data_IF_785570537573
#
_entry.id   IF_785570537573
#
_cell.length_a   1.000
_cell.length_b   1.000
_cell.length_c   1.000
_cell.angle_alpha   90.00
_cell.angle_beta   90.00
_cell.angle_gamma   90.00
#
_symmetry.space_group_name_H-M   'P 1'
#
loop_
_entity.id
_entity.type
_entity.pdbx_description
1 polymer ?
#
# COMPACT_ATOMS: atom_id res chain seq x y z
N UNK A 1 19.92 29.54 -12.40
CA UNK A 1 19.61 28.80 -12.70
C UNK A 1 19.13 27.63 -11.86
N UNK A 2 18.08 27.37 -10.91
CA UNK A 2 17.79 26.29 -10.05
C UNK A 2 16.81 25.78 -10.94
N UNK A 3 17.71 24.79 -11.92
CA UNK A 3 16.24 23.58 -12.83
C UNK A 3 15.12 22.96 -11.49
N UNK A 4 14.27 22.45 -11.92
CA UNK A 4 12.69 22.32 -11.44
C UNK A 4 13.17 21.05 -11.65
N UNK A 5 13.69 20.06 -10.19
CA UNK A 5 13.39 19.07 -9.94
C UNK A 5 12.37 18.75 -8.71
N UNK A 6 11.68 19.31 -7.97
CA UNK A 6 11.01 19.95 -6.81
C UNK A 6 9.13 19.72 -7.45
N UNK A 7 9.65 20.14 -8.70
CA UNK A 7 7.95 20.14 -9.53
C UNK A 7 7.18 18.83 -9.75
N UNK A 8 7.77 17.92 -9.36
CA UNK A 8 6.90 16.38 -9.02
C UNK A 8 6.53 16.33 -7.73
N UNK A 9 5.89 17.30 -7.29
CA UNK A 9 5.17 17.08 -5.55
C UNK A 9 3.66 17.63 -6.35
N UNK A 10 2.61 16.61 -6.10
CA UNK A 10 0.95 16.61 -6.82
C UNK A 10 0.70 16.54 -7.77
N UNK A 11 0.81 15.23 -8.27
CA UNK A 11 -0.30 14.32 -8.74
C UNK A 11 0.00 13.20 -7.57
N UNK A 12 -1.01 12.81 -6.41
CA UNK A 12 -1.02 12.40 -5.55
C UNK A 12 -1.39 10.51 -5.91
N UNK A 13 0.00 10.37 -5.80
CA UNK A 13 0.18 8.84 -5.97
C UNK A 13 -0.24 7.99 -5.25
N UNK A 14 -0.97 7.08 -5.03
CA UNK A 14 -1.20 6.16 -4.07
C UNK A 14 0.22 5.24 -3.99
N UNK A 15 1.04 4.79 -2.79
CA UNK A 15 1.69 3.82 -2.53
C UNK A 15 1.12 2.39 -1.96
N UNK A 16 1.22 1.53 -2.64
CA UNK A 16 1.30 0.04 -2.10
C UNK A 16 2.61 -0.81 -1.66
N UNK A 17 2.33 -1.03 -0.26
CA UNK A 17 3.26 -2.17 0.28
C UNK A 17 2.67 -3.57 0.47
N UNK A 18 3.47 -4.59 -0.57
CA UNK A 18 2.38 -5.64 -0.03
C UNK A 18 3.80 -6.53 0.58
N UNK A 19 3.32 -7.48 1.47
CA UNK A 19 4.37 -8.27 2.59
C UNK A 19 4.07 -9.61 2.51
N UNK A 20 4.91 -10.51 1.74
CA UNK A 20 4.82 -11.61 1.41
C UNK A 20 4.81 -13.07 2.67
N UNK A 21 5.00 -13.89 2.52
CA UNK A 21 5.21 -14.98 3.76
C UNK A 21 6.13 -15.35 4.23
N UNK A 22 7.29 -14.88 2.94
CA UNK A 22 8.47 -15.33 3.23
C UNK A 22 9.34 -13.73 3.96
N UNK A 23 8.54 -12.90 4.83
CA UNK A 23 8.76 -11.68 5.45
C UNK A 23 9.58 -10.88 4.40
N UNK A 24 9.51 -10.95 3.08
CA UNK A 24 10.03 -9.59 2.25
C UNK A 24 8.40 -8.84 1.93
N UNK A 25 8.88 -7.68 1.27
CA UNK A 25 7.86 -6.85 1.10
C UNK A 25 8.10 -5.85 0.06
N UNK A 26 7.65 -6.08 -1.35
CA UNK A 26 7.31 -4.94 -2.30
C UNK A 26 7.16 -3.46 -2.43
N UNK A 27 7.02 -2.69 -2.41
CA UNK A 27 6.68 -1.07 -2.63
C UNK A 27 6.15 -0.78 -4.36
N UNK A 28 5.06 -0.40 -4.76
CA UNK A 28 4.43 0.15 -5.97
C UNK A 28 4.17 1.75 -5.20
N UNK A 29 4.53 2.10 -6.70
CA UNK A 29 3.63 3.69 -6.65
C UNK A 29 2.57 3.72 -7.52
N UNK A 30 1.30 3.83 -7.53
CA UNK A 30 0.21 4.01 -8.67
C UNK A 30 -0.18 4.65 -9.02
N UNK A 31 -0.31 5.47 -10.13
CA UNK A 31 -0.46 6.72 -11.46
C UNK A 31 -2.10 7.13 -10.41
N UNK A 32 -2.97 6.76 -9.18
CA UNK A 32 -4.17 7.44 -8.87
C UNK A 32 -3.81 7.85 -7.37
N UNK A 33 -4.98 8.61 -6.96
CA UNK A 33 -5.27 9.21 -5.90
C UNK A 33 -5.86 7.96 -4.97
N UNK A 34 -5.19 7.91 -3.01
CA UNK A 34 -6.34 7.23 -2.83
C UNK A 34 -7.92 6.83 -2.45
N UNK A 35 -8.51 8.25 -3.05
CA UNK A 35 -9.80 8.20 -3.45
C UNK A 35 -10.15 6.93 -4.29
N UNK A 36 -9.55 7.44 -5.60
CA UNK A 36 -9.17 6.30 -6.79
C UNK A 36 -9.50 5.03 -6.67
N UNK A 37 -8.44 4.63 -5.79
CA UNK A 37 -7.92 3.36 -5.59
C UNK A 37 -8.76 2.90 -4.78
N UNK A 38 -9.37 3.25 -3.79
CA UNK A 38 -10.87 2.77 -2.87
C UNK A 38 -11.83 2.17 -3.35
N UNK A 39 -12.10 2.65 -4.26
CA UNK A 39 -13.38 2.53 -5.70
C UNK A 39 -12.96 0.68 -6.02
N UNK A 40 -11.97 0.44 -6.10
CA UNK A 40 -11.13 -0.41 -6.69
C UNK A 40 -10.33 -1.69 -5.68
N UNK A 41 -10.77 -1.33 -4.90
CA UNK A 41 -9.69 -2.07 -3.82
C UNK A 41 -10.30 -3.60 -3.41
N UNK A 42 -11.78 -3.07 -3.39
CA UNK A 42 -12.39 -4.51 -3.34
C UNK A 42 -12.71 -5.44 -3.81
N UNK A 43 -12.55 -4.94 -5.39
CA UNK A 43 -12.52 -6.12 -6.65
C UNK A 43 -10.91 -6.39 -6.62
N UNK A 44 -9.94 -5.56 -6.48
CA UNK A 44 -8.51 -6.25 -6.28
C UNK A 44 -8.26 -7.23 -4.64
N UNK A 45 -8.76 -7.25 -3.70
CA UNK A 45 -8.14 -7.96 -2.72
C UNK A 45 -9.49 -9.41 -3.26
N UNK A 46 -9.85 -9.25 -4.11
CA UNK A 46 -10.51 -10.60 -4.54
C UNK A 46 -10.33 -11.40 -5.71
N UNK A 47 -8.91 -10.68 -6.28
CA UNK A 47 -8.43 -11.17 -7.76
C UNK A 47 -7.12 -12.49 -7.34
N UNK A 48 -6.82 -13.11 -7.69
CA UNK A 48 -5.74 -14.24 -7.62
C UNK A 48 -4.71 -13.67 -8.37
N UNK A 49 -4.32 -12.77 -8.36
CA UNK A 49 -3.48 -12.16 -9.80
C UNK A 49 -3.18 -10.50 -9.26
N UNK A 50 -2.42 -10.23 -9.01
CA UNK A 50 -2.13 -8.43 -9.71
C UNK A 50 -1.05 -8.09 -10.73
N UNK A 51 -1.73 -7.48 -11.64
CA UNK A 51 -0.49 -7.07 -12.58
C UNK A 51 -0.47 -5.35 -12.29
N UNK A 52 0.98 -5.24 -12.26
CA UNK A 52 1.80 -3.72 -12.35
C UNK A 52 2.39 -4.18 -13.71
N UNK A 53 1.95 -2.52 -14.28
CA UNK A 53 3.10 -2.32 -15.51
C UNK A 53 4.03 -1.02 -14.94
N UNK A 54 5.02 -1.53 -14.97
CA UNK A 54 6.05 -0.57 -14.52
C UNK A 54 7.05 -0.02 -16.05
N UNK A 55 7.44 0.76 -15.86
CA UNK A 55 8.11 1.37 -17.20
C UNK A 55 9.00 0.56 -18.35
N UNK A 56 9.50 -0.68 -17.26
CA UNK A 56 11.00 -1.72 -17.97
C UNK A 56 10.15 -3.00 -18.24
N UNK A 57 9.41 -3.22 -16.93
CA UNK A 57 9.09 -4.68 -16.99
C UNK A 57 6.98 -4.96 -16.55
N UNK A 58 6.42 -6.24 -16.70
CA UNK A 58 5.42 -5.78 -15.90
C UNK A 58 5.49 -7.30 -14.69
N UNK A 59 5.02 -7.01 -13.56
CA UNK A 59 5.52 -7.42 -12.34
C UNK A 59 4.02 -8.15 -12.23
N UNK A 60 3.18 -9.64 -12.09
CA UNK A 60 2.20 -10.25 -11.67
C UNK A 60 2.20 -10.98 -10.44
N UNK A 61 1.68 -10.51 -9.39
CA UNK A 61 2.05 -10.87 -7.77
C UNK A 61 0.22 -11.68 -7.83
N UNK A 62 1.24 -12.91 -6.96
CA UNK A 62 -0.47 -13.86 -6.38
C UNK A 62 -0.55 -13.06 -5.53
N UNK A 63 -2.15 -13.14 -4.88
CA UNK A 63 -2.44 -12.58 -3.68
C UNK A 63 -2.29 -13.77 -2.63
N UNK A 64 -2.33 -14.82 -3.01
CA UNK A 64 -2.23 -15.90 -1.87
C UNK A 64 -1.00 -16.18 -1.24
N UNK A 65 0.05 -15.16 -1.37
CA UNK A 65 1.46 -15.40 -0.95
C UNK A 65 1.54 -13.94 -0.35
N UNK A 66 0.52 -13.20 -0.51
CA UNK A 66 0.47 -12.02 0.27
C UNK A 66 -0.34 -11.43 1.57
N UNK A 67 0.90 -11.59 2.61
CA UNK A 67 -0.16 -11.40 4.07
C UNK A 67 -0.69 -10.23 4.54
N UNK A 68 -0.40 -9.05 3.98
CA UNK A 68 -0.86 -7.90 4.09
C UNK A 68 -0.35 -6.80 3.30
N UNK A 69 -1.08 -5.89 3.09
CA UNK A 69 -0.90 -4.72 2.32
C UNK A 69 -1.67 -3.26 3.09
N UNK A 70 -0.26 -2.66 2.97
CA UNK A 70 -0.44 -1.66 3.49
C UNK A 70 -0.51 -0.50 2.46
N UNK A 71 -1.42 0.76 2.41
CA UNK A 71 -1.87 1.71 1.58
C UNK A 71 -1.37 3.14 1.81
N UNK A 72 -0.68 3.99 0.99
CA UNK A 72 -0.58 5.58 2.10
C UNK A 72 -1.09 6.40 0.98
N UNK A 73 -1.68 7.64 0.94
CA UNK A 73 -2.28 8.15 2.11
C UNK A 73 -3.34 7.17 2.75
N UNK A 74 -4.13 7.07 3.72
CA UNK A 74 -4.52 6.52 4.10
C UNK A 74 -6.17 7.13 3.21
N UNK A 75 -7.26 5.60 3.56
CA UNK A 75 -8.07 5.36 2.82
C UNK A 75 -9.06 6.07 4.22
N UNK A 76 -9.91 7.01 3.78
CA UNK A 76 -10.65 7.58 5.52
C UNK A 76 -12.33 6.77 5.30
N UNK A 77 -12.59 6.64 4.30
CA UNK A 77 -14.20 6.56 3.85
C UNK A 77 -14.49 4.89 3.71
N UNK A 78 -13.79 4.04 3.93
CA UNK A 78 -14.53 2.04 4.11
C UNK A 78 -15.18 2.08 4.62
N UNK A 79 -16.51 1.82 4.64
CA UNK A 79 -17.46 1.14 5.48
C UNK A 79 -17.54 -0.52 5.18
N UNK A 80 -17.59 -1.38 6.17
CA UNK A 80 -18.50 -2.38 6.26
C UNK A 80 -17.84 -3.42 7.37
N UNK A 81 -18.35 -4.52 7.21
CA UNK A 81 -17.96 -5.60 8.30
C UNK A 81 -16.27 -5.61 8.45
N UNK A 82 -16.00 -5.81 9.42
CA UNK A 82 -13.98 -6.15 9.58
C UNK A 82 -13.44 -4.28 9.42
N UNK A 83 -13.77 -3.61 9.14
CA UNK A 83 -13.23 -2.19 8.88
C UNK A 83 -13.73 -1.44 10.19
N UNK A 84 -12.74 -0.60 10.78
CA UNK A 84 -12.40 0.39 11.83
C UNK A 84 -11.98 1.24 11.48
N UNK A 85 -13.00 2.89 11.65
CA UNK A 85 -12.08 3.86 11.11
C UNK A 85 -11.15 4.38 12.46
N UNK A 86 -10.33 5.45 11.81
CA UNK A 86 -9.96 6.02 13.08
C UNK A 86 -8.53 5.13 14.38
N UNK A 87 -8.39 4.01 13.69
CA UNK A 87 -7.58 2.86 14.45
C UNK A 87 -6.53 3.28 14.61
N UNK A 88 -5.56 3.18 15.44
CA UNK A 88 -4.29 3.65 16.18
C UNK A 88 -3.13 2.19 15.83
N UNK A 89 -2.38 2.23 15.29
CA UNK A 89 -1.49 1.19 15.60
C UNK A 89 -0.17 1.42 16.68
N UNK A 90 -0.59 0.61 18.02
CA UNK A 90 0.01 0.75 18.98
C UNK A 90 1.48 -0.41 18.71
N UNK A 91 2.58 -0.05 18.74
CA UNK A 91 3.74 -0.63 19.12
C UNK A 91 3.94 -0.82 20.36
N UNK A 92 4.10 -2.06 21.52
CA UNK A 92 4.32 -2.03 22.65
C UNK A 92 5.67 -1.88 23.01
N UNK A 93 5.96 -1.38 23.69
CA UNK A 93 7.50 -1.18 24.50
C UNK A 93 7.79 -2.29 24.96
N UNK A 94 8.47 -3.13 24.11
CA UNK A 94 9.76 -3.78 24.43
C UNK A 94 11.23 -2.88 25.46
N UNK A 95 10.41 -3.61 26.75
CA UNK A 95 11.76 -3.25 27.78
C UNK A 95 12.78 -4.41 27.51
N UNK A 96 13.91 -3.77 26.49
CA UNK A 96 15.03 -4.99 26.82
C UNK A 96 15.46 -5.28 28.20
N UNK A 97 15.42 -6.31 28.92
CA UNK A 97 15.86 -6.37 30.41
C UNK A 97 17.18 -7.08 29.57
N UNK A 98 18.05 -6.62 29.61
CA UNK A 98 19.54 -6.07 30.09
C UNK A 98 19.52 -7.39 31.16
N UNK A 99 19.90 -8.26 31.09
CA UNK A 99 20.27 -9.15 32.25
C UNK A 99 21.86 -8.74 32.50
#
# INVERSE_FOLDING_TARGET
MKGSFAQYAQESSTEIILYYLNGNSETFSLPINSQQFQTILPQLLQQPWITFHLIDQTVCISTEKVMKIEIKPPINQMQGEGIFANSQRITPLQRNATR
#
